data_IF_284487088505
#
_entry.id   IF_284487088505
#
_cell.length_a   1.000
_cell.length_b   1.000
_cell.length_c   1.000
_cell.angle_alpha   90.00
_cell.angle_beta   90.00
_cell.angle_gamma   90.00
#
_symmetry.space_group_name_H-M   'P 1'
#
loop_
_entity.id
_entity.type
_entity.pdbx_description
1 polymer ?
#
# COMPACT_ATOMS: atom_id res chain seq x y z
N UNK A 1 8.61 -43.88 -9.24
CA UNK A 1 8.63 -42.63 -10.05
C UNK A 1 7.00 -42.18 -10.03
N UNK A 2 6.69 -41.63 -9.24
CA UNK A 2 5.43 -40.85 -9.22
C UNK A 2 5.52 -39.47 -9.28
N UNK A 3 4.63 -38.78 -10.11
CA UNK A 3 4.85 -37.42 -10.65
C UNK A 3 3.99 -36.65 -10.15
N UNK A 4 4.49 -35.83 -9.37
CA UNK A 4 3.61 -34.64 -8.42
C UNK A 4 4.37 -33.41 -8.91
N UNK A 5 3.86 -32.85 -9.81
CA UNK A 5 4.61 -31.50 -9.79
C UNK A 5 3.52 -30.58 -8.77
N UNK A 6 4.03 -30.02 -7.78
CA UNK A 6 4.02 -28.94 -6.92
C UNK A 6 3.45 -27.77 -7.53
N UNK A 7 2.02 -28.14 -7.07
CA UNK A 7 1.70 -26.49 -7.17
C UNK A 7 2.41 -25.15 -7.50
N UNK A 8 2.25 -24.59 -9.10
CA UNK A 8 3.76 -23.51 -8.87
C UNK A 8 2.59 -22.56 -9.09
N UNK A 9 3.24 -21.67 -7.53
CA UNK A 9 3.16 -20.18 -7.69
C UNK A 9 1.95 -19.85 -7.90
N UNK A 10 1.30 -19.51 -6.89
CA UNK A 10 0.54 -18.21 -6.48
C UNK A 10 1.32 -17.18 -6.37
N UNK A 11 1.82 -17.05 -8.03
CA UNK A 11 2.52 -15.56 -8.21
C UNK A 11 1.61 -14.73 -7.14
N UNK A 12 2.65 -14.10 -6.32
CA UNK A 12 1.88 -12.93 -5.68
C UNK A 12 2.12 -12.09 -6.91
N UNK A 13 1.04 -11.62 -7.82
CA UNK A 13 0.90 -9.90 -8.57
C UNK A 13 1.99 -8.79 -7.80
N UNK A 14 2.68 -8.66 -7.85
CA UNK A 14 3.14 -7.56 -6.88
C UNK A 14 2.64 -6.27 -8.48
N UNK A 15 1.34 -6.08 -8.72
CA UNK A 15 0.51 -5.35 -9.57
C UNK A 15 1.53 -4.27 -9.38
N UNK A 16 2.40 -3.96 -10.64
CA UNK A 16 3.42 -2.89 -10.80
C UNK A 16 2.95 -1.45 -10.24
N UNK A 17 3.44 -1.10 -8.74
CA UNK A 17 3.23 -0.63 -8.22
C UNK A 17 3.58 0.85 -9.12
N UNK A 18 2.41 1.46 -9.69
CA UNK A 18 2.43 2.66 -10.30
C UNK A 18 3.14 3.87 -9.78
N UNK A 19 3.84 4.84 -10.02
CA UNK A 19 4.30 5.88 -9.51
C UNK A 19 4.24 5.87 -8.27
N UNK A 20 4.63 5.01 -7.16
CA UNK A 20 4.79 4.93 -6.02
C UNK A 20 5.45 6.33 -5.30
N UNK A 21 5.19 7.46 -6.11
CA UNK A 21 5.31 8.72 -5.30
C UNK A 21 4.41 9.27 -4.31
N UNK A 22 4.00 8.27 -3.44
CA UNK A 22 3.06 8.60 -2.35
C UNK A 22 3.49 9.54 -1.42
N UNK A 23 3.48 10.70 -1.19
CA UNK A 23 4.65 11.75 -0.13
C UNK A 23 2.99 11.51 0.83
N UNK A 24 3.42 12.18 2.07
CA UNK A 24 3.03 12.54 3.09
C UNK A 24 1.68 13.15 3.02
N UNK A 25 0.42 12.52 3.10
CA UNK A 25 -0.34 14.21 2.94
C UNK A 25 -0.62 15.26 4.53
N UNK A 26 0.14 15.03 5.44
CA UNK A 26 -0.05 15.56 6.53
C UNK A 26 0.59 16.95 5.90
N UNK A 27 0.11 17.99 6.69
CA UNK A 27 0.49 19.35 5.96
C UNK A 27 2.47 19.87 6.67
N UNK A 28 2.67 19.53 6.08
CA UNK A 28 4.35 19.83 6.33
C UNK A 28 5.30 18.69 6.52
N UNK A 29 4.65 17.44 6.25
CA UNK A 29 5.45 16.16 5.68
C UNK A 29 5.40 16.04 4.35
N UNK A 30 6.52 16.24 3.99
CA UNK A 30 7.27 16.13 2.37
C UNK A 30 7.84 14.17 2.61
N UNK A 31 7.70 13.63 3.24
CA UNK A 31 8.05 12.55 3.51
C UNK A 31 7.36 11.01 2.83
N UNK A 32 8.11 10.16 2.29
CA UNK A 32 7.45 8.83 1.83
C UNK A 32 6.53 8.01 2.30
N UNK A 33 5.32 8.26 2.01
CA UNK A 33 4.13 7.67 2.46
C UNK A 33 3.72 6.12 2.08
N UNK A 34 4.50 5.33 2.42
CA UNK A 34 4.25 3.51 3.01
C UNK A 34 3.23 3.02 2.83
N UNK A 35 2.01 4.05 3.58
CA UNK A 35 0.79 3.20 3.74
C UNK A 35 -0.39 4.11 3.16
N UNK A 36 -1.44 3.73 2.06
CA UNK A 36 -2.62 4.02 2.01
C UNK A 36 -3.85 3.72 3.09
N UNK A 37 -4.86 4.58 2.74
CA UNK A 37 -5.86 4.40 3.70
C UNK A 37 -7.09 5.10 2.73
N UNK A 38 -7.93 3.93 2.24
CA UNK A 38 -8.62 3.80 1.34
C UNK A 38 -9.29 3.48 1.95
N UNK A 39 -11.01 4.21 1.91
CA UNK A 39 -12.25 4.08 1.83
C UNK A 39 -12.74 3.48 0.96
N UNK A 40 -14.11 2.93 0.76
CA UNK A 40 -15.08 2.42 -0.26
C UNK A 40 -15.48 4.29 -0.39
N UNK A 41 -15.58 4.69 -1.69
CA UNK A 41 -16.28 5.90 -1.95
C UNK A 41 -15.23 6.88 -1.50
N UNK A 42 -14.03 7.00 -1.01
CA UNK A 42 -13.36 8.14 -0.92
C UNK A 42 -11.98 7.91 -1.34
N UNK A 43 -11.42 9.15 -1.60
CA UNK A 43 -10.33 8.71 -2.08
C UNK A 43 -8.98 8.48 -1.53
N UNK A 44 -8.08 7.37 -1.67
CA UNK A 44 -7.13 6.71 -1.37
C UNK A 44 -6.04 7.77 -0.15
N UNK A 45 -5.87 7.67 0.87
CA UNK A 45 -5.13 8.96 1.61
C UNK A 45 -3.74 8.36 2.01
N UNK A 46 -2.46 9.30 1.84
CA UNK A 46 -1.45 8.21 2.13
C UNK A 46 -0.56 9.22 3.28
N UNK A 47 0.05 8.23 4.24
CA UNK A 47 0.71 8.80 5.24
C UNK A 47 1.99 8.19 5.67
N UNK A 48 2.90 8.76 6.03
CA UNK A 48 4.48 8.01 6.38
C UNK A 48 3.99 7.39 7.71
N UNK A 49 5.17 6.50 8.16
CA UNK A 49 4.68 5.92 9.50
C UNK A 49 4.75 6.74 10.77
N UNK A 50 5.40 8.34 10.85
CA UNK A 50 4.98 8.83 11.69
C UNK A 50 3.81 9.28 11.67
N UNK A 51 2.92 9.53 10.36
CA UNK A 51 1.26 10.13 10.28
C UNK A 51 0.43 9.22 10.19
N UNK A 52 0.77 8.01 10.49
CA UNK A 52 0.12 6.71 10.13
C UNK A 52 -1.54 6.96 11.14
N UNK A 53 -1.31 7.17 12.21
CA UNK A 53 -2.27 7.73 13.29
C UNK A 53 -3.21 8.50 12.52
N UNK A 54 -2.69 9.79 11.90
CA UNK A 54 -3.69 10.76 10.91
C UNK A 54 -4.57 9.90 9.75
N UNK A 55 -3.75 9.09 9.24
CA UNK A 55 -4.28 8.39 7.99
C UNK A 55 -5.24 7.38 9.08
N UNK A 56 -5.21 6.70 9.89
CA UNK A 56 -5.75 5.73 10.77
C UNK A 56 -7.32 6.48 11.13
N UNK A 57 -7.79 7.96 11.33
CA UNK A 57 -8.62 8.44 11.74
C UNK A 57 -9.27 8.79 9.52
N UNK A 58 -8.62 8.53 8.84
CA UNK A 58 -9.24 8.02 7.50
C UNK A 58 -9.89 6.41 7.02
N UNK A 59 -9.43 5.76 7.77
CA UNK A 59 -10.22 3.87 8.05
C UNK A 59 -11.22 4.28 8.49
#
# INVERSE_FOLDING_TARGET
MNDEPTHPGETITQRPRGPLGHFCEHAGCGKDAGWGFAKPKRPSHWFCYEHRGDGEAYL
#
